data_IF_867664375898
#
_entry.id   IF_867664375898
#
_cell.length_a   1.000
_cell.length_b   1.000
_cell.length_c   1.000
_cell.angle_alpha   90.00
_cell.angle_beta   90.00
_cell.angle_gamma   90.00
#
_symmetry.space_group_name_H-M   'P 1'
#
loop_
_entity.id
_entity.type
_entity.pdbx_description
1 polymer ?
#
# COMPACT_ATOMS: atom_id res chain seq x y z
N UNK A 1 -13.28 13.75 4.90
CA UNK A 1 -11.91 14.04 4.81
C UNK A 1 -11.90 12.54 5.10
N UNK A 2 -11.07 11.92 3.93
CA UNK A 2 -10.72 10.50 3.31
C UNK A 2 -9.83 9.59 5.10
N UNK A 3 -10.23 8.82 5.91
CA UNK A 3 -9.91 8.08 6.98
C UNK A 3 -8.08 7.84 6.34
N UNK A 4 -7.21 7.75 6.48
CA UNK A 4 -6.19 7.09 7.00
C UNK A 4 -5.80 5.85 7.31
N UNK A 5 -5.67 5.03 6.68
CA UNK A 5 -5.60 3.89 7.70
C UNK A 5 -3.95 3.83 7.98
N UNK A 6 -3.44 3.24 8.90
CA UNK A 6 -2.24 3.42 9.91
C UNK A 6 -1.87 1.80 8.85
N UNK A 7 -0.20 1.86 8.44
CA UNK A 7 0.45 1.35 7.95
C UNK A 7 1.57 0.08 8.66
N UNK A 8 1.19 0.79 10.01
CA UNK A 8 1.87 -0.18 11.10
C UNK A 8 0.82 -1.11 11.53
N UNK A 9 -0.41 -0.79 11.41
CA UNK A 9 -1.57 -2.09 11.82
C UNK A 9 -1.61 -3.37 11.07
N UNK A 10 -1.64 -4.04 11.48
CA UNK A 10 -1.71 -5.66 10.64
C UNK A 10 -2.42 -4.98 9.96
N UNK A 11 -2.30 -6.03 8.40
CA UNK A 11 -3.00 -6.50 7.06
C UNK A 11 -4.53 -6.66 7.34
N UNK A 12 -4.48 -7.54 8.37
CA UNK A 12 -5.92 -8.05 8.57
C UNK A 12 -6.65 -6.94 9.06
N UNK A 13 -6.71 -6.23 9.30
CA UNK A 13 -7.33 -5.30 10.46
C UNK A 13 -7.39 -3.97 9.54
N UNK A 14 -6.33 -3.83 8.55
CA UNK A 14 -6.72 -2.59 7.35
C UNK A 14 -7.44 -3.02 5.90
N UNK A 15 -7.73 -3.98 6.18
CA UNK A 15 -8.05 -4.41 5.00
C UNK A 15 -7.56 -5.22 4.17
N UNK A 16 -6.11 -5.22 3.81
CA UNK A 16 -5.16 -5.06 3.06
C UNK A 16 -3.48 -4.58 3.43
N UNK A 17 -2.20 -4.51 2.54
CA UNK A 17 -1.37 -3.54 3.15
C UNK A 17 -1.41 -2.71 3.03
N UNK A 18 -1.33 -1.77 3.50
CA UNK A 18 -1.75 -0.28 3.19
C UNK A 18 0.12 0.26 2.82
N UNK A 19 -0.69 1.82 1.81
CA UNK A 19 0.97 2.15 1.28
C UNK A 19 1.24 3.26 2.41
N UNK A 20 2.47 3.15 2.50
CA UNK A 20 3.18 3.68 3.62
C UNK A 20 3.41 5.21 2.97
N UNK A 21 3.72 5.62 1.68
CA UNK A 21 4.36 6.88 1.16
C UNK A 21 3.99 7.62 -0.06
N UNK A 22 3.86 8.80 -0.37
CA UNK A 22 3.23 9.21 -1.37
C UNK A 22 1.71 9.65 -1.63
N UNK A 23 1.09 10.57 -2.51
CA UNK A 23 -0.27 11.09 -2.56
C UNK A 23 -1.14 9.75 -2.21
N UNK A 24 -1.07 8.61 -2.06
CA UNK A 24 -1.90 7.66 -1.47
C UNK A 24 -1.79 6.81 -0.26
N UNK A 25 -0.92 7.86 0.09
CA UNK A 25 -0.03 7.11 1.66
C UNK A 25 -1.85 6.88 2.71
N UNK A 26 -1.53 6.00 3.39
CA UNK A 26 -2.53 5.58 4.10
C UNK A 26 -3.85 4.70 3.54
N UNK A 27 -4.06 4.29 2.00
CA UNK A 27 -4.96 3.68 1.47
C UNK A 27 -4.38 2.40 1.43
N UNK A 28 -5.42 1.38 1.46
CA UNK A 28 -4.38 -0.22 1.02
C UNK A 28 -4.58 -0.17 -0.33
N UNK A 29 -3.49 -0.75 -0.61
CA UNK A 29 -2.89 -1.18 -2.41
C UNK A 29 -4.34 -2.26 -3.15
N UNK A 30 -4.03 -1.80 -3.86
CA UNK A 30 -4.63 -2.33 -5.43
C UNK A 30 -4.04 -3.96 -5.43
N UNK A 31 -5.06 -5.22 -5.64
CA UNK A 31 -4.97 -6.13 -5.69
C UNK A 31 -4.80 -6.55 -7.19
N UNK A 32 -3.83 -7.38 -7.60
CA UNK A 32 -3.95 -8.01 -8.79
C UNK A 32 -5.40 -8.67 -8.90
N UNK A 33 -5.62 -8.83 -10.43
CA UNK A 33 -6.21 -10.36 -10.92
C UNK A 33 -5.99 -11.50 -10.09
N UNK A 34 -4.61 -11.88 -10.07
CA UNK A 34 -3.88 -13.04 -9.74
C UNK A 34 -3.78 -13.32 -8.08
N UNK A 35 -4.97 -12.06 -7.31
CA UNK A 35 -5.08 -12.19 -5.91
C UNK A 35 -3.74 -11.65 -5.24
N UNK A 36 -2.54 -11.29 -5.93
CA UNK A 36 -1.57 -10.48 -5.10
C UNK A 36 -1.78 -9.10 -5.23
N UNK A 37 -0.67 -8.61 -3.95
CA UNK A 37 -1.04 -7.23 -3.90
C UNK A 37 0.01 -6.67 -4.51
N UNK A 38 -0.31 -5.13 -5.32
CA UNK A 38 0.68 -4.59 -5.90
C UNK A 38 2.06 -3.88 -5.39
N UNK A 39 3.48 -4.58 -5.79
CA UNK A 39 4.24 -3.96 -4.90
C UNK A 39 4.45 -2.67 -5.46
N UNK A 40 4.43 -1.05 -4.61
CA UNK A 40 5.11 -0.13 -4.93
C UNK A 40 6.51 -0.09 -5.32
N UNK A 41 6.56 0.96 -6.28
CA UNK A 41 7.39 1.09 -7.02
C UNK A 41 8.66 1.50 -5.81
N UNK A 42 8.56 2.47 -5.01
CA UNK A 42 9.18 2.84 -4.00
C UNK A 42 9.76 1.94 -2.91
N UNK A 43 9.19 0.75 -3.06
CA UNK A 43 9.72 -0.45 -2.37
C UNK A 43 10.66 -1.52 -2.91
N UNK A 44 11.17 -1.17 -4.14
CA UNK A 44 11.84 -1.23 -5.25
C UNK A 44 13.12 -1.02 -5.11
N UNK A 45 13.28 -0.23 -4.03
CA UNK A 45 14.95 0.70 -3.22
C UNK A 45 15.50 1.35 -4.57
N UNK A 46 15.09 0.92 -6.24
CA UNK A 46 15.63 1.60 -7.37
C UNK A 46 14.78 2.87 -7.89
N UNK A 47 15.46 3.92 -7.76
CA UNK A 47 15.11 5.44 -8.46
C UNK A 47 15.11 5.08 -10.02
N UNK A 48 13.67 5.32 -10.78
CA UNK A 48 13.65 5.62 -12.12
C UNK A 48 15.27 6.09 -12.72
N UNK A 49 15.52 5.64 -13.70
CA UNK A 49 16.80 6.45 -14.54
C UNK A 49 15.38 6.94 -15.35
#
# INVERSE_FOLDING_TARGET
MSEKKDHKKSPRETGGPVVKTGPTAGKNRSRTKNGTWTKKRSDAGKPRK
#
